data_IF_476499964654
#
_entry.id   IF_476499964654
#
_cell.length_a   1.000
_cell.length_b   1.000
_cell.length_c   1.000
_cell.angle_alpha   90.00
_cell.angle_beta   90.00
_cell.angle_gamma   90.00
#
_symmetry.space_group_name_H-M   'P 1'
#
loop_
_entity.id
_entity.type
_entity.pdbx_description
1 polymer ?
#
# COMPACT_ATOMS: atom_id res chain seq x y z
N UNK A 1 -7.68 -6.13 32.65
CA UNK A 1 -8.08 -5.06 32.37
C UNK A 1 -7.82 -5.41 30.86
N UNK A 2 -8.74 -4.88 29.14
CA UNK A 2 -8.82 -5.01 28.29
C UNK A 2 -8.15 -3.41 28.21
N UNK A 3 -6.90 -3.55 27.49
CA UNK A 3 -5.87 -1.67 27.07
C UNK A 3 -7.20 -1.17 26.40
N UNK A 4 -7.80 -0.25 26.57
CA UNK A 4 -7.82 1.20 25.77
C UNK A 4 -7.54 1.07 24.41
N UNK A 5 -8.66 1.38 23.63
CA UNK A 5 -8.09 1.26 22.51
C UNK A 5 -7.57 2.65 22.22
N UNK A 6 -6.23 2.83 22.08
CA UNK A 6 -5.84 4.55 21.84
C UNK A 6 -4.63 4.33 20.81
N UNK A 7 -5.25 4.36 18.93
CA UNK A 7 -4.66 4.76 17.87
C UNK A 7 -3.83 6.30 18.26
N UNK A 8 -2.76 6.34 18.35
CA UNK A 8 -1.88 7.43 18.81
C UNK A 8 -2.52 8.51 17.38
N UNK A 9 -3.30 8.95 16.76
CA UNK A 9 -4.05 9.86 16.27
C UNK A 9 -2.70 11.27 16.04
N UNK A 10 -1.86 11.43 16.56
CA UNK A 10 -0.73 12.70 16.55
C UNK A 10 -1.04 13.88 15.46
N UNK A 11 -1.66 13.50 14.11
CA UNK A 11 -1.31 14.75 13.22
C UNK A 11 -2.93 14.77 12.54
N UNK A 12 -3.91 14.42 12.68
CA UNK A 12 -4.60 14.59 11.68
C UNK A 12 -6.08 15.82 12.27
N UNK A 13 -5.52 16.88 11.91
CA UNK A 13 -6.53 17.96 12.11
C UNK A 13 -7.25 18.39 10.59
N UNK A 14 -8.62 18.09 10.72
CA UNK A 14 -9.71 18.06 10.05
C UNK A 14 -10.53 17.10 9.58
N UNK A 15 -10.37 15.77 10.11
CA UNK A 15 -11.27 14.62 10.48
C UNK A 15 -12.11 14.84 11.10
N UNK A 16 -13.01 13.68 10.73
CA UNK A 16 -14.39 13.67 12.25
C UNK A 16 -13.58 12.63 13.25
N UNK A 17 -13.46 13.54 14.76
CA UNK A 17 -13.02 12.73 15.81
C UNK A 17 -13.79 12.06 15.68
N UNK A 18 -13.56 10.27 15.74
CA UNK A 18 -14.38 9.28 15.85
C UNK A 18 -14.12 8.96 17.42
N UNK A 19 -14.80 9.10 17.89
CA UNK A 19 -14.96 8.43 19.46
C UNK A 19 -14.96 7.13 19.08
N UNK A 20 -14.23 6.92 19.86
CA UNK A 20 -13.41 4.90 20.41
C UNK A 20 -13.99 4.31 20.28
N UNK A 21 -15.74 4.41 19.95
CA UNK A 21 -16.46 3.25 19.85
C UNK A 21 -16.45 2.81 18.40
N UNK A 22 -15.63 1.63 17.82
CA UNK A 22 -15.99 0.52 16.89
C UNK A 22 -15.70 1.07 15.41
N UNK A 23 -14.42 1.59 15.06
CA UNK A 23 -14.65 1.36 13.26
C UNK A 23 -14.83 0.00 12.96
N UNK A 24 -15.70 0.30 11.92
CA UNK A 24 -16.50 -1.11 11.31
C UNK A 24 -15.54 -1.98 11.06
N UNK A 25 -14.23 -2.29 11.33
CA UNK A 25 -13.07 -2.74 10.90
C UNK A 25 -13.54 -3.78 10.06
N UNK A 26 -14.41 -4.42 9.95
CA UNK A 26 -14.89 -6.19 9.11
C UNK A 26 -15.05 -5.16 7.88
N UNK A 27 -15.66 -3.91 7.60
CA UNK A 27 -16.33 -2.99 6.29
C UNK A 27 -14.96 -2.39 5.75
N UNK A 28 -14.14 -2.37 6.31
CA UNK A 28 -12.56 -1.64 6.10
C UNK A 28 -11.22 -2.24 5.42
N UNK A 29 -10.98 -2.45 4.57
CA UNK A 29 -9.97 -2.57 3.53
C UNK A 29 -8.39 -0.96 4.51
N UNK A 30 -7.23 -2.00 5.17
CA UNK A 30 -6.09 -1.41 5.42
C UNK A 30 -4.97 -1.75 4.73
N UNK A 31 -4.28 -0.29 3.89
CA UNK A 31 -3.17 -0.58 3.10
C UNK A 31 -2.11 0.12 4.10
N UNK A 32 -0.92 -0.53 4.26
CA UNK A 32 0.31 -0.15 4.48
C UNK A 32 0.95 0.48 3.39
N UNK A 33 1.72 1.10 3.01
CA UNK A 33 2.06 1.22 1.16
C UNK A 33 3.77 1.97 1.77
N UNK A 34 4.84 0.79 1.63
CA UNK A 34 6.09 1.81 1.45
C UNK A 34 7.34 1.06 0.99
N UNK A 35 8.07 1.57 0.47
CA UNK A 35 9.29 1.27 -0.51
C UNK A 35 10.30 0.13 0.25
N UNK A 36 9.89 -0.08 1.63
CA UNK A 36 10.60 -0.64 2.61
C UNK A 36 9.85 -2.30 2.80
N UNK A 37 8.68 -2.22 2.30
CA UNK A 37 7.72 -3.25 2.66
C UNK A 37 8.46 -4.78 1.76
N UNK A 38 9.33 -5.41 2.40
CA UNK A 38 9.65 -6.82 2.04
C UNK A 38 11.42 -6.40 1.13
N UNK A 39 11.55 -5.19 1.78
CA UNK A 39 12.88 -4.63 0.68
C UNK A 39 13.86 -4.09 2.04
N UNK A 40 14.61 -4.44 2.33
CA UNK A 40 15.62 -3.61 3.76
C UNK A 40 16.49 -2.77 3.06
N UNK A 41 16.12 -1.29 3.31
CA UNK A 41 16.71 -0.76 3.01
C UNK A 41 17.58 0.39 4.07
N UNK A 42 16.59 0.84 4.74
CA UNK A 42 16.61 1.25 6.33
C UNK A 42 16.22 1.06 7.38
N UNK A 43 15.79 2.06 8.00
CA UNK A 43 15.00 2.22 9.03
C UNK A 43 13.61 1.63 9.26
N UNK A 44 13.34 2.34 8.18
CA UNK A 44 11.55 2.09 7.78
C UNK A 44 11.33 0.64 7.85
N UNK A 45 12.34 -0.18 7.19
CA UNK A 45 11.72 -1.38 7.24
C UNK A 45 11.96 -2.49 8.76
N UNK A 46 12.58 -1.90 9.72
CA UNK A 46 12.30 -2.49 10.93
C UNK A 46 10.65 -1.55 11.43
N UNK A 47 10.80 -0.45 11.32
CA UNK A 47 9.69 0.57 12.06
C UNK A 47 8.01 -0.62 11.42
N UNK A 48 8.06 -0.99 9.96
CA UNK A 48 6.85 -1.19 9.41
C UNK A 48 7.00 -2.82 10.10
N UNK A 49 8.32 -3.56 9.99
CA UNK A 49 8.42 -5.26 10.53
C UNK A 49 7.67 -5.13 11.77
N UNK A 50 7.84 -5.06 12.98
CA UNK A 50 7.75 -4.26 14.45
C UNK A 50 6.79 -3.80 14.72
N UNK A 51 6.02 -3.24 13.62
CA UNK A 51 4.37 -2.53 13.80
C UNK A 51 3.56 -3.82 13.29
N UNK A 52 4.09 -4.67 12.25
CA UNK A 52 3.16 -5.43 11.53
C UNK A 52 2.15 -6.47 12.47
N UNK A 53 2.86 -6.91 13.50
CA UNK A 53 1.90 -7.68 14.49
C UNK A 53 1.12 -7.04 15.06
N UNK A 54 0.94 -5.92 15.55
CA UNK A 54 0.07 -5.13 16.30
C UNK A 54 -1.21 -4.58 15.30
N UNK A 55 -0.59 -4.53 14.18
CA UNK A 55 -1.91 -4.14 13.30
C UNK A 55 -2.69 -5.31 12.46
N UNK A 56 -2.05 -6.21 12.47
CA UNK A 56 -2.23 -7.24 12.08
C UNK A 56 -3.14 -8.25 13.15
N UNK A 57 -2.88 -8.14 14.59
CA UNK A 57 -3.74 -8.25 15.54
C UNK A 57 -5.44 -7.80 15.19
N UNK A 58 -5.11 -6.58 14.79
CA UNK A 58 -6.03 -5.32 14.89
C UNK A 58 -7.41 -5.18 14.02
N UNK A 59 -6.63 -5.30 12.54
CA UNK A 59 -7.00 -5.57 11.43
C UNK A 59 -7.43 -6.79 10.91
N UNK A 60 -6.61 -8.13 11.07
CA UNK A 60 -6.57 -9.33 10.79
C UNK A 60 -6.65 -9.41 9.44
N UNK A 61 -7.60 -9.72 8.33
CA UNK A 61 -7.44 -10.67 6.94
C UNK A 61 -7.72 -8.93 5.94
N UNK A 62 -7.78 -8.15 6.68
CA UNK A 62 -8.17 -6.81 6.16
C UNK A 62 -6.81 -5.90 6.34
N UNK A 63 -5.91 -6.30 6.89
CA UNK A 63 -4.69 -5.49 6.63
C UNK A 63 -3.94 -5.98 5.39
N UNK A 64 -3.50 -5.37 4.55
CA UNK A 64 -2.40 -5.42 3.42
C UNK A 64 -1.22 -4.45 3.65
N UNK A 65 -0.03 -4.83 3.03
CA UNK A 65 1.36 -4.14 2.21
C UNK A 65 1.24 -4.16 1.12
N UNK A 66 1.59 -3.24 0.47
CA UNK A 66 1.61 -2.93 -0.72
C UNK A 66 3.42 -2.62 -0.71
N UNK A 67 4.21 -3.05 -1.74
CA UNK A 67 5.88 -2.61 -1.84
C UNK A 67 6.28 -2.87 -3.39
N UNK A 68 7.16 -2.60 -3.61
CA UNK A 68 7.98 -2.81 -5.09
C UNK A 68 8.42 -4.57 -5.03
N UNK A 69 8.36 -4.97 -5.91
CA UNK A 69 8.63 -6.54 -6.38
C UNK A 69 10.07 -6.34 -6.35
N UNK A 70 10.90 -7.29 -5.72
CA UNK A 70 12.51 -7.51 -5.62
C UNK A 70 12.34 -9.14 -5.83
N UNK A 71 12.49 -10.46 -6.60
CA UNK A 71 12.78 -11.33 -6.68
C UNK A 71 13.52 -12.20 -5.55
N UNK A 72 14.41 -11.88 -5.71
CA UNK A 72 15.78 -12.08 -4.46
C UNK A 72 14.64 -11.70 -2.60
N UNK A 73 14.33 -11.30 -2.64
CA UNK A 73 13.79 -10.62 -1.09
C UNK A 73 12.47 -11.40 -1.31
N UNK A 74 11.33 -11.77 -2.23
CA UNK A 74 10.47 -12.64 -1.82
C UNK A 74 10.79 -13.97 -2.04
N UNK A 75 12.03 -14.53 -2.49
CA UNK A 75 11.74 -15.90 -2.85
C UNK A 75 12.60 -16.42 -1.14
N UNK A 76 12.66 -15.86 -0.27
CA UNK A 76 13.45 -15.62 0.98
C UNK A 76 11.97 -15.07 2.25
N UNK A 77 11.57 -14.42 1.57
CA UNK A 77 11.05 -13.46 2.81
C UNK A 77 9.00 -13.92 2.85
N UNK A 78 8.36 -14.12 1.80
CA UNK A 78 7.29 -14.67 1.24
C UNK A 78 7.19 -15.15 1.02
N UNK A 79 5.63 -16.34 1.06
CA UNK A 79 4.99 -17.28 0.83
C UNK A 79 3.95 -17.03 -0.06
N UNK A 80 4.35 -17.06 -1.35
CA UNK A 80 3.04 -16.82 -2.62
C UNK A 80 1.87 -17.47 -2.22
N UNK A 81 0.58 -17.04 -2.25
CA UNK A 81 -0.47 -17.48 -1.99
C UNK A 81 -1.37 -16.63 -3.14
N UNK A 82 -2.72 -17.10 -2.98
CA UNK A 82 -4.17 -16.42 -3.83
C UNK A 82 -4.47 -15.46 -3.18
N UNK A 83 -4.91 -13.95 -3.77
CA UNK A 83 -5.89 -13.23 -2.85
C UNK A 83 -7.28 -13.68 -2.12
N UNK A 84 -7.38 -13.97 -0.73
CA UNK A 84 -8.35 -14.24 -0.17
C UNK A 84 -10.00 -13.60 -0.34
N UNK A 85 -9.38 -12.19 -0.90
CA UNK A 85 -10.79 -11.06 -1.37
C UNK A 85 -10.64 -11.33 -2.99
N UNK A 86 -12.15 -11.50 -3.68
CA UNK A 86 -12.17 -11.50 -4.84
C UNK A 86 -12.03 -10.13 -5.18
N UNK A 87 -12.41 -9.28 -4.94
CA UNK A 87 -12.12 -7.50 -4.87
C UNK A 87 -10.65 -7.45 -5.14
N UNK A 88 -9.93 -7.83 -4.21
CA UNK A 88 -8.44 -7.73 -4.42
C UNK A 88 -8.14 -8.50 -5.66
N UNK A 89 -8.16 -10.11 -5.86
CA UNK A 89 -7.69 -10.80 -6.92
C UNK A 89 -8.24 -9.72 -8.41
N UNK A 90 -9.47 -9.59 -8.38
CA UNK A 90 -10.17 -8.71 -9.66
C UNK A 90 -9.08 -7.32 -10.07
N UNK A 91 -9.01 -6.30 -8.86
CA UNK A 91 -7.97 -5.74 -8.77
C UNK A 91 -6.05 -5.96 -9.58
N UNK A 92 -5.53 -7.05 -8.86
CA UNK A 92 -4.40 -7.33 -9.85
C UNK A 92 -4.84 -8.14 -11.16
N UNK A 93 -5.81 -9.23 -11.36
CA UNK A 93 -6.46 -9.32 -12.41
C UNK A 93 -6.33 -8.16 -13.70
N UNK A 94 -6.72 -7.30 -13.15
CA UNK A 94 -7.13 -5.80 -14.14
C UNK A 94 -5.77 -5.24 -14.09
N UNK A 95 -4.84 -5.08 -13.40
CA UNK A 95 -2.97 -4.80 -13.75
C UNK A 95 -2.58 -5.81 -14.53
N UNK A 96 -2.68 -6.80 -14.32
CA UNK A 96 -2.29 -7.93 -14.94
C UNK A 96 -2.37 -8.05 -16.72
N UNK A 97 -3.72 -7.48 -16.60
CA UNK A 97 -4.07 -7.58 -18.28
C UNK A 97 -3.96 -6.39 -19.17
N UNK A 98 -3.31 -5.15 -18.42
CA UNK A 98 -2.83 -4.20 -18.76
C UNK A 98 -1.48 -4.21 -19.26
N UNK A 99 -0.25 -5.38 -18.50
CA UNK A 99 0.93 -6.32 -19.04
C UNK A 99 1.95 -5.16 -17.66
N UNK A 100 1.16 -5.02 -16.92
CA UNK A 100 1.16 -4.82 -14.81
C UNK A 100 2.03 -5.80 -14.61
N UNK A 101 3.26 -6.55 -13.83
CA UNK A 101 3.60 -7.70 -12.85
C UNK A 101 3.02 -7.21 -11.52
N UNK A 102 2.05 -7.88 -10.93
CA UNK A 102 2.01 -7.86 -9.63
C UNK A 102 1.87 -8.93 -8.77
N UNK A 103 2.15 -9.59 -7.50
CA UNK A 103 2.30 -10.62 -7.05
C UNK A 103 1.68 -10.27 -5.49
N UNK A 104 0.77 -11.58 -5.11
CA UNK A 104 0.37 -11.79 -4.08
C UNK A 104 1.34 -12.47 -3.06
N UNK A 105 0.53 -12.29 -1.59
CA UNK A 105 1.22 -13.27 -0.62
C UNK A 105 1.36 -12.96 0.56
N UNK A 106 1.92 -13.81 1.58
CA UNK A 106 2.24 -13.26 2.85
C UNK A 106 4.05 -13.23 3.44
N UNK A 107 4.07 -12.00 3.88
CA UNK A 107 5.36 -11.57 4.43
C UNK A 107 5.37 -12.38 5.52
N UNK A 108 7.08 -13.43 5.36
CA UNK A 108 7.09 -14.76 7.10
C UNK A 108 8.04 -13.16 7.68
N UNK A 109 6.52 -12.73 8.44
CA UNK A 109 7.57 -11.83 9.65
C UNK A 109 5.95 -11.85 10.84
N UNK A 110 6.26 -11.62 11.78
CA UNK A 110 5.80 -11.85 13.24
C UNK A 110 4.30 -10.89 12.37
N UNK A 111 3.24 -11.84 12.68
CA UNK A 111 1.91 -11.27 12.44
C UNK A 111 1.45 -11.52 10.59
N UNK A 112 2.56 -11.82 10.19
CA UNK A 112 2.18 -12.86 8.49
C UNK A 112 1.30 -11.84 7.77
N UNK A 113 1.51 -10.70 7.71
CA UNK A 113 0.53 -9.63 6.88
C UNK A 113 0.31 -10.16 5.43
N UNK A 114 -0.65 -9.60 4.63
CA UNK A 114 -0.75 -9.90 3.84
C UNK A 114 -0.10 -8.66 2.65
N UNK A 115 0.81 -9.11 1.46
CA UNK A 115 1.35 -8.15 0.77
C UNK A 115 1.51 -8.21 -0.47
N UNK A 116 1.16 -7.03 -1.43
CA UNK A 116 0.83 -6.83 -2.64
C UNK A 116 1.93 -6.06 -3.51
N UNK A 117 3.02 -6.97 -4.28
CA UNK A 117 4.25 -6.40 -4.63
C UNK A 117 4.05 -6.65 -6.07
N UNK A 118 4.51 -4.74 -6.62
CA UNK A 118 4.32 -4.52 -8.11
C UNK A 118 5.75 -4.80 -8.59
N UNK A 119 6.23 -5.32 -9.79
CA UNK A 119 7.20 -5.18 -10.20
C UNK A 119 7.53 -3.84 -11.36
N UNK A 120 7.55 -2.69 -10.81
CA UNK A 120 7.90 -1.80 -11.07
C UNK A 120 8.57 -1.81 -13.00
N UNK A 121 9.39 -2.89 -13.23
CA UNK A 121 10.10 -3.12 -14.65
C UNK A 121 8.99 -2.98 -15.40
N UNK A 122 8.07 -4.04 -14.67
CA UNK A 122 7.30 -4.65 -15.92
C UNK A 122 6.50 -3.02 -16.10
N UNK A 123 6.37 -2.38 -15.58
CA UNK A 123 5.47 -0.96 -16.03
C UNK A 123 6.10 0.24 -16.53
N UNK A 124 7.41 0.10 -17.02
CA UNK A 124 8.71 1.24 -17.08
C UNK A 124 8.14 1.52 -18.47
N UNK A 125 7.43 0.65 -19.21
CA UNK A 125 6.90 1.21 -20.72
C UNK A 125 5.96 2.62 -20.20
N UNK A 126 5.55 2.94 -19.07
CA UNK A 126 4.39 3.64 -18.94
C UNK A 126 4.60 4.99 -18.69
N UNK A 127 6.01 5.21 -18.12
CA UNK A 127 6.58 6.09 -17.25
C UNK A 127 6.59 7.79 -18.35
N UNK A 128 6.78 7.64 -19.41
CA UNK A 128 6.82 8.78 -19.90
C UNK A 128 5.03 9.65 -19.90
N UNK A 129 4.44 8.75 -19.73
CA UNK A 129 2.76 8.84 -19.75
C UNK A 129 2.69 9.53 -18.42
N UNK A 130 2.69 9.00 -17.45
CA UNK A 130 3.13 8.95 -15.83
C UNK A 130 4.10 10.51 -15.56
N UNK A 131 4.76 10.44 -15.86
CA UNK A 131 5.54 11.84 -15.74
C UNK A 131 4.70 13.19 -16.27
N UNK A 132 3.88 12.99 -17.58
CA UNK A 132 3.50 13.93 -17.95
C UNK A 132 1.94 14.30 -17.25
N UNK A 133 1.39 12.99 -16.62
CA UNK A 133 0.48 13.22 -15.34
C UNK A 133 0.58 13.79 -14.06
N UNK A 134 1.91 13.19 -13.97
CA UNK A 134 2.24 13.65 -12.50
C UNK A 134 2.60 15.22 -12.74
N UNK A 135 3.12 16.26 -13.83
CA UNK A 135 3.42 17.50 -14.14
C UNK A 135 2.33 18.20 -14.35
N UNK A 136 1.03 17.64 -15.11
CA UNK A 136 -0.20 18.23 -14.82
C UNK A 136 -0.56 18.48 -13.56
N UNK A 137 -0.47 17.53 -12.90
CA UNK A 137 -1.10 17.15 -11.15
C UNK A 137 -0.69 18.78 -10.88
N UNK A 138 1.12 18.52 -10.35
CA UNK A 138 1.65 19.36 -9.45
C UNK A 138 2.34 19.97 -10.13
N UNK A 139 3.03 20.31 -11.34
CA UNK A 139 4.27 21.21 -12.15
C UNK A 139 5.35 20.97 -10.75
N UNK A 140 5.24 19.61 -11.08
CA UNK A 140 6.60 18.99 -10.77
C UNK A 140 7.52 18.28 -11.78
N UNK A 141 8.57 18.58 -12.10
CA UNK A 141 9.59 18.08 -13.08
C UNK A 141 10.36 16.74 -12.51
N UNK A 142 10.21 15.58 -13.25
CA UNK A 142 11.05 14.86 -12.88
C UNK A 142 12.47 14.28 -13.95
N UNK A 143 13.78 14.56 -13.81
CA UNK A 143 14.67 14.82 -14.27
C UNK A 143 14.72 13.32 -14.98
N UNK A 144 15.07 13.08 -16.63
CA UNK A 144 15.19 12.14 -17.21
C UNK A 144 16.57 10.86 -16.24
N UNK A 145 17.32 11.29 -15.64
CA UNK A 145 18.47 10.93 -15.00
C UNK A 145 18.69 10.20 -14.15
N UNK A 146 17.38 10.45 -13.23
CA UNK A 146 16.78 10.59 -11.78
C UNK A 146 16.11 9.23 -11.39
N UNK A 147 17.15 7.85 -11.35
CA UNK A 147 16.36 6.44 -11.16
C UNK A 147 15.44 6.60 -10.17
N UNK A 148 16.31 7.27 -9.41
CA UNK A 148 15.03 6.71 -7.96
C UNK A 148 13.39 7.68 -7.98
N UNK A 149 13.41 9.21 -8.57
CA UNK A 149 12.68 9.32 -8.68
C UNK A 149 11.41 8.76 -9.75
N UNK A 150 11.91 8.45 -10.78
CA UNK A 150 11.59 7.22 -11.86
C UNK A 150 11.00 6.50 -11.07
N UNK A 151 11.53 5.68 -10.20
CA UNK A 151 11.15 4.12 -9.73
C UNK A 151 9.72 4.64 -9.26
N UNK A 152 10.13 5.64 -8.22
CA UNK A 152 9.23 6.04 -7.18
C UNK A 152 7.79 6.79 -7.98
N UNK A 153 7.89 7.01 -9.50
CA UNK A 153 6.90 7.32 -9.90
C UNK A 153 6.17 6.06 -10.18
N UNK A 154 6.88 5.32 -10.92
CA UNK A 154 6.34 4.02 -11.53
C UNK A 154 5.61 3.39 -9.99
N UNK A 155 6.24 3.21 -8.77
CA UNK A 155 5.78 2.76 -7.88
C UNK A 155 4.47 3.73 -7.44
N UNK A 156 4.37 4.53 -7.45
CA UNK A 156 3.19 5.49 -6.93
C UNK A 156 1.95 5.46 -7.63
N UNK A 157 2.64 5.73 -9.42
CA UNK A 157 1.05 5.68 -10.11
C UNK A 157 0.74 3.95 -10.02
N UNK A 158 1.36 3.24 -9.92
CA UNK A 158 0.77 1.44 -9.89
C UNK A 158 -0.23 1.10 -8.61
N UNK A 159 0.49 2.05 -7.48
CA UNK A 159 -0.43 1.76 -6.55
C UNK A 159 -1.49 2.70 -6.93
N UNK A 160 -1.30 4.00 -6.96
CA UNK A 160 -2.72 4.73 -7.39
C UNK A 160 -3.93 3.88 -8.37
N UNK A 161 -3.17 3.03 -9.48
CA UNK A 161 -4.13 2.41 -10.29
C UNK A 161 -4.74 1.23 -9.54
N UNK A 162 -3.99 1.22 -8.55
CA UNK A 162 -4.57 -0.45 -8.15
C UNK A 162 -5.96 -0.20 -6.84
N UNK A 163 -5.58 0.89 -6.53
CA UNK A 163 -6.45 1.59 -5.42
C UNK A 163 -7.85 2.04 -6.15
N UNK A 164 -7.30 2.64 -7.61
CA UNK A 164 -8.54 2.98 -8.31
C UNK A 164 -9.62 1.92 -9.16
N UNK A 165 -8.67 0.87 -9.22
CA UNK A 165 -9.91 -0.37 -9.42
C UNK A 165 -10.41 -1.03 -8.31
N UNK A 166 -10.12 -0.72 -6.84
CA UNK A 166 -10.32 -1.44 -5.76
C UNK A 166 -11.82 -0.82 -5.29
N UNK A 167 -11.62 0.95 -5.80
CA UNK A 167 -12.63 2.08 -5.61
C UNK A 167 -14.21 1.26 -6.23
N UNK A 168 -14.43 0.78 -6.98
CA UNK A 168 -15.38 0.50 -7.29
C UNK A 168 -16.13 -0.67 -6.86
N UNK A 169 -15.25 -1.66 -6.35
CA UNK A 169 -15.91 -2.58 -5.83
C UNK A 169 -15.71 -3.04 -4.10
N UNK A 170 -14.98 -2.19 -3.34
CA UNK A 170 -15.07 -2.02 -2.02
C UNK A 170 -15.77 -0.81 -1.44
N UNK A 171 -16.32 -1.49 -0.04
CA UNK A 171 -17.45 -0.06 0.76
C UNK A 171 -16.32 0.61 1.44
N UNK A 172 -15.22 0.92 1.87
CA UNK A 172 -14.35 1.78 2.28
C UNK A 172 -13.28 1.52 2.46
N UNK A 173 -12.20 2.38 2.09
CA UNK A 173 -10.62 2.12 1.98
C UNK A 173 -9.67 3.27 2.61
N UNK A 174 -8.88 2.40 3.74
CA UNK A 174 -7.89 2.99 5.05
C UNK A 174 -6.77 2.50 4.46
N UNK A 175 -5.59 3.89 4.08
CA UNK A 175 -4.41 4.25 3.70
C UNK A 175 -3.61 4.83 4.33
N UNK A 176 -2.28 4.26 4.90
CA UNK A 176 -0.97 4.80 5.30
C UNK A 176 -0.16 4.48 4.53
N UNK A 177 1.21 5.84 4.39
CA UNK A 177 1.80 6.30 3.19
C UNK A 177 3.24 5.80 4.28
N UNK A 178 4.16 5.33 4.04
CA UNK A 178 5.11 5.16 5.24
C UNK A 178 6.73 5.95 4.39
N UNK A 179 6.69 6.68 4.09
CA UNK A 179 8.06 7.29 3.26
C UNK A 179 9.28 8.64 4.42
N UNK A 180 10.17 9.03 3.89
CA UNK A 180 10.66 10.11 4.68
C UNK A 180 10.36 11.26 4.64
N UNK A 181 8.67 11.50 4.50
CA UNK A 181 7.87 12.99 4.59
C UNK A 181 6.74 12.43 4.88
N UNK A 182 6.14 12.54 6.21
CA UNK A 182 4.39 12.72 6.53
C UNK A 182 3.70 11.12 6.27
N UNK A 183 2.69 10.77 7.53
CA UNK A 183 1.60 10.04 6.99
C UNK A 183 -0.04 10.25 6.53
N UNK A 184 -0.61 9.60 5.72
CA UNK A 184 -1.57 9.56 6.06
C UNK A 184 -2.69 10.16 5.24
N UNK A 185 -3.46 9.45 4.07
CA UNK A 185 -4.63 10.30 3.30
C UNK A 185 -5.94 9.30 3.69
N UNK A 186 -6.56 9.97 4.41
CA UNK A 186 -8.00 9.19 4.26
C UNK A 186 -8.80 9.87 2.92
N UNK A 187 -9.17 8.80 2.02
CA UNK A 187 -10.09 9.24 1.40
C UNK A 187 -11.44 8.34 1.08
N UNK A 188 -12.71 9.68 2.46
CA UNK A 188 -14.04 8.90 1.98
C UNK A 188 -14.45 9.34 0.65
N UNK A 189 -15.58 9.07 -0.03
CA UNK A 189 -15.80 9.79 -0.88
C UNK A 189 -17.50 9.86 -0.12
N UNK A 190 -18.63 10.53 -0.44
CA UNK A 190 -19.46 10.90 -0.07
C UNK A 190 -20.05 10.54 -1.04
N UNK A 191 -21.33 10.01 -1.03
CA UNK A 191 -22.36 9.06 -1.77
C UNK A 191 -22.93 10.08 -3.09
#
# INVERSE_FOLDING_TARGET
MPLSRSLSVSSLNGLPQWDDEQLPVGDLLFFEISWEVTNKVGGIYTVIQTKAKITADEWGDNYFMIGPYYEQNVRTQVEICDPPDPVIAKAIDTLQANGCQVYFGRWLIEGSPFVILFDIGSAAWNLDRWKGEFWEACSVAIPFHDREANDALIFGSLTAWFLKELHPLSRQITLIYNNYIETVTLWQSEP
#
